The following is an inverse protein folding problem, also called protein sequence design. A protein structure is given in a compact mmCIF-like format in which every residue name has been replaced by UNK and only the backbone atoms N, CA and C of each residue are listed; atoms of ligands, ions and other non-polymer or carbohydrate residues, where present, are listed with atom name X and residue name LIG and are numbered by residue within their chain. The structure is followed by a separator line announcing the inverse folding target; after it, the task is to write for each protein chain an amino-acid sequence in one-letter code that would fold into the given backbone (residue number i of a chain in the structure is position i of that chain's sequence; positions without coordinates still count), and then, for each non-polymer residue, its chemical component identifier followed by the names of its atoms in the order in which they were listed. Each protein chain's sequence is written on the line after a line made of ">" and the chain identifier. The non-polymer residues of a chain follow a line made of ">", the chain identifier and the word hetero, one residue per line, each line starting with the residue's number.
data_IF_712108926402
#
_entry.id   IF_712108926402
#
_cell.length_a   1.000
_cell.length_b   1.000
_cell.length_c   1.000
_cell.angle_alpha   90.00
_cell.angle_beta   90.00
_cell.angle_gamma   90.00
#
_symmetry.space_group_name_H-M   'P 1'
#
loop_
_entity.id
_entity.type
_entity.pdbx_description
1 polymer ?
#
# COMPACT_ATOMS: atom_id res chain seq x y z
N UNK A 1 -0.49 -42.85 33.38
CA UNK A 1 -2.03 -42.76 32.99
C UNK A 1 -2.04 -41.08 32.78
N UNK A 2 -1.46 -40.06 32.50
CA UNK A 2 -1.63 -38.80 32.65
C UNK A 2 -1.66 -38.14 31.05
N UNK A 3 -2.75 -37.40 30.52
CA UNK A 3 -2.65 -36.66 29.54
C UNK A 3 -2.65 -35.58 29.20
N UNK A 4 -1.56 -34.68 29.12
CA UNK A 4 -1.19 -33.68 29.13
C UNK A 4 -1.78 -32.90 27.64
N UNK A 5 -2.68 -32.42 27.96
CA UNK A 5 -3.84 -31.37 27.08
C UNK A 5 -2.95 -30.09 26.70
N UNK A 6 -1.85 -30.27 25.53
CA UNK A 6 -1.10 -29.26 24.88
C UNK A 6 -2.52 -28.36 24.15
N UNK A 7 -2.56 -26.86 24.84
CA UNK A 7 -3.78 -26.20 23.59
C UNK A 7 -2.79 -25.28 22.71
N UNK A 8 -2.17 -25.71 21.31
CA UNK A 8 -1.74 -25.11 20.53
C UNK A 8 -2.57 -23.56 20.14
N UNK A 9 -1.66 -22.12 20.18
CA UNK A 9 -2.12 -21.07 19.98
C UNK A 9 -2.97 -21.37 18.32
N UNK A 10 -2.87 -20.53 18.23
CA UNK A 10 -4.61 -20.36 17.11
C UNK A 10 -3.48 -19.64 15.47
N UNK A 11 -2.60 -19.86 15.01
CA UNK A 11 -2.04 -19.99 13.72
C UNK A 11 -2.98 -19.73 13.07
N UNK A 12 -3.58 -18.21 12.79
CA UNK A 12 -4.57 -17.40 11.75
C UNK A 12 -4.12 -17.07 10.62
N UNK A 13 -2.84 -16.58 10.70
CA UNK A 13 -2.12 -15.72 9.32
C UNK A 13 -1.86 -16.75 8.29
N UNK A 14 -1.06 -17.31 8.95
CA UNK A 14 -0.03 -18.55 7.68
C UNK A 14 -1.02 -19.03 7.01
N UNK A 15 -2.15 -19.40 7.26
CA UNK A 15 -3.79 -20.21 6.60
C UNK A 15 -4.10 -19.33 5.61
N UNK A 16 -4.69 -18.14 6.26
CA UNK A 16 -5.06 -17.48 5.29
C UNK A 16 -4.14 -16.67 4.33
N UNK A 17 -2.91 -16.46 4.54
CA UNK A 17 -2.32 -15.90 3.22
C UNK A 17 -1.73 -17.34 2.68
N UNK A 18 -1.48 -18.40 2.82
CA UNK A 18 -1.51 -19.53 1.97
C UNK A 18 -2.72 -19.77 0.72
N UNK A 19 -3.84 -19.21 1.62
CA UNK A 19 -5.20 -19.37 0.68
C UNK A 19 -5.24 -18.71 -0.04
N UNK A 20 -4.96 -17.16 -0.18
CA UNK A 20 -4.55 -16.15 -0.94
C UNK A 20 -3.94 -16.23 -1.60
N UNK A 21 -2.89 -16.48 -2.18
CA UNK A 21 -1.55 -16.84 -2.75
C UNK A 21 -2.22 -18.33 -3.76
N UNK A 22 -2.43 -19.23 -3.16
CA UNK A 22 -3.56 -20.49 -4.14
C UNK A 22 -4.41 -19.80 -4.57
N UNK A 23 -5.25 -18.98 -4.33
CA UNK A 23 -6.31 -18.59 -5.16
C UNK A 23 -5.88 -17.91 -5.85
N UNK A 24 -5.09 -16.95 -6.04
CA UNK A 24 -4.49 -15.98 -7.08
C UNK A 24 -3.32 -16.80 -8.23
N UNK A 25 -2.97 -17.76 -8.14
CA UNK A 25 -2.14 -18.45 -8.53
C UNK A 25 -3.29 -19.97 -9.52
N UNK A 26 -4.28 -19.86 -8.48
CA UNK A 26 -5.36 -20.96 -9.46
C UNK A 26 -6.06 -19.92 -10.60
N UNK A 27 -6.49 -18.65 -9.88
CA UNK A 27 -7.13 -17.67 -11.12
C UNK A 27 -6.22 -17.52 -12.24
N UNK A 28 -4.98 -17.43 -12.70
CA UNK A 28 -3.86 -17.04 -12.99
C UNK A 28 -3.85 -18.34 -13.76
N UNK A 29 -3.83 -20.17 -13.63
CA UNK A 29 -3.97 -21.03 -14.16
C UNK A 29 -4.94 -21.02 -14.87
N UNK A 30 -6.32 -20.94 -14.47
CA UNK A 30 -7.36 -20.91 -15.14
C UNK A 30 -7.96 -20.23 -15.97
N UNK A 31 -6.97 -18.79 -15.73
CA UNK A 31 -7.03 -18.13 -17.40
C UNK A 31 -6.60 -18.72 -18.78
N UNK A 32 -5.18 -18.67 -18.28
CA UNK A 32 -4.32 -19.68 -18.91
C UNK A 32 -5.17 -20.88 -19.94
N UNK A 33 -5.73 -21.78 -19.03
CA UNK A 33 -6.21 -22.91 -19.65
C UNK A 33 -7.56 -22.07 -20.73
N UNK A 34 -7.85 -21.35 -20.01
CA UNK A 34 -9.29 -20.96 -21.07
C UNK A 34 -8.85 -20.54 -22.13
N UNK A 35 -7.72 -19.22 -22.18
CA UNK A 35 -7.13 -19.03 -23.58
C UNK A 35 -6.43 -20.01 -24.22
N UNK A 36 -6.05 -20.98 -24.10
CA UNK A 36 -5.42 -22.08 -24.68
C UNK A 36 -6.55 -23.49 -25.33
N UNK A 37 -7.91 -23.24 -25.30
CA UNK A 37 -8.97 -24.08 -25.50
C UNK A 37 -10.26 -23.65 -26.04
N UNK A 38 -9.44 -22.14 -26.74
CA UNK A 38 -11.09 -21.52 -27.30
C UNK A 38 -10.60 -20.47 -28.25
N UNK A 39 -9.96 -20.59 -30.25
CA UNK A 39 -9.94 -19.78 -30.59
C UNK A 39 -11.27 -18.91 -30.82
N UNK A 40 -12.12 -19.17 -30.70
CA UNK A 40 -13.72 -18.85 -31.34
C UNK A 40 -13.99 -17.88 -30.61
N UNK A 41 -14.47 -17.74 -29.08
CA UNK A 41 -14.35 -16.64 -28.32
C UNK A 41 -14.17 -15.32 -28.86
N UNK A 42 -12.20 -15.15 -29.06
CA UNK A 42 -11.89 -14.43 -29.51
C UNK A 42 -13.01 -13.30 -30.41
N UNK A 43 -13.27 -14.59 -31.50
CA UNK A 43 -14.45 -14.08 -32.68
C UNK A 43 -15.55 -13.33 -32.60
N UNK A 44 -16.20 -13.48 -32.10
CA UNK A 44 -17.58 -12.87 -31.58
C UNK A 44 -17.37 -11.77 -30.60
N UNK A 45 -16.51 -11.23 -29.61
CA UNK A 45 -16.39 -10.45 -29.21
C UNK A 45 -15.97 -8.95 -29.67
N UNK A 46 -15.81 -9.14 -30.95
CA UNK A 46 -15.14 -7.72 -31.80
C UNK A 46 -16.36 -7.17 -32.91
N UNK A 47 -17.43 -8.03 -32.81
CA UNK A 47 -18.18 -7.73 -33.46
C UNK A 47 -20.21 -6.95 -33.56
N UNK A 48 -20.03 -6.36 -31.62
CA UNK A 48 -20.63 -5.63 -31.44
C UNK A 48 -21.01 -5.04 -30.47
N UNK A 49 -20.42 -3.85 -30.28
CA UNK A 49 -20.47 -2.92 -28.90
C UNK A 49 -21.74 -2.61 -28.49
N UNK A 50 -21.95 -2.51 -27.10
CA UNK A 50 -23.33 -2.19 -26.48
C UNK A 50 -22.96 -0.33 -26.70
N UNK A 51 -24.53 0.20 -27.54
CA UNK A 51 -24.07 1.26 -27.82
C UNK A 51 -24.17 2.12 -25.82
N UNK A 52 -22.86 2.35 -25.55
CA UNK A 52 -22.81 3.44 -24.48
C UNK A 52 -22.66 4.92 -25.20
N UNK A 53 -23.48 5.79 -25.04
CA UNK A 53 -23.63 7.27 -24.41
C UNK A 53 -22.65 7.53 -23.70
N UNK A 54 -22.07 8.49 -24.15
CA UNK A 54 -20.64 9.29 -22.89
C UNK A 54 -21.57 10.35 -22.40
N UNK A 55 -21.87 9.97 -20.77
CA UNK A 55 -21.91 10.79 -20.13
C UNK A 55 -21.38 11.69 -19.92
N UNK A 56 -22.12 13.45 -19.63
CA UNK A 56 -21.17 14.38 -19.63
C UNK A 56 -19.98 14.38 -18.61
N UNK A 57 -19.05 14.60 -18.49
CA UNK A 57 -17.71 14.58 -17.92
C UNK A 57 -18.22 15.89 -16.35
N UNK A 58 -18.37 15.31 -15.33
CA UNK A 58 -18.26 16.03 -14.20
C UNK A 58 -17.13 16.12 -13.60
N UNK A 59 -16.42 16.48 -13.52
CA UNK A 59 -14.93 16.59 -12.93
C UNK A 59 -14.79 17.24 -11.80
N UNK A 60 -15.08 16.24 -10.75
CA UNK A 60 -14.77 16.73 -8.85
C UNK A 60 -14.14 17.28 -8.58
N UNK A 61 -12.72 17.96 -8.96
CA UNK A 61 -11.98 18.95 -8.92
C UNK A 61 -11.87 20.32 -9.21
N UNK A 62 -12.81 20.94 -9.74
CA UNK A 62 -12.95 22.59 -9.97
C UNK A 62 -14.30 23.18 -9.89
N UNK A 63 -15.04 22.84 -8.55
CA UNK A 63 -16.68 23.06 -8.58
C UNK A 63 -15.96 23.76 -6.75
N UNK A 64 -15.81 25.15 -7.33
CA UNK A 64 -16.33 26.14 -6.13
C UNK A 64 -17.29 26.25 -5.45
N UNK A 65 -17.44 25.85 -4.03
CA UNK A 65 -18.80 26.26 -3.70
C UNK A 65 -19.69 27.19 -3.90
N UNK A 66 -21.18 26.93 -4.08
CA UNK A 66 -22.39 28.19 -4.52
C UNK A 66 -22.32 28.61 -3.47
N UNK A 67 -22.10 30.13 -4.11
CA UNK A 67 -22.39 31.35 -3.37
C UNK A 67 -24.03 31.44 -2.29
N UNK A 68 -23.96 31.03 -0.82
CA UNK A 68 -25.40 31.76 -0.75
C UNK A 68 -25.45 33.07 -0.70
N UNK A 69 -25.85 33.57 -1.67
CA UNK A 69 -26.98 35.01 -1.28
C UNK A 69 -27.95 35.28 -0.42
N UNK A 70 -27.36 35.97 0.81
CA UNK A 70 -27.86 36.21 1.77
C UNK A 70 -28.28 37.82 1.75
N UNK A 71 -29.51 38.10 1.47
CA UNK A 71 -30.14 39.65 1.38
C UNK A 71 -29.68 40.17 2.55
N UNK A 72 -29.16 41.31 2.56
CA UNK A 72 -29.26 42.15 3.77
C UNK A 72 -30.46 43.13 4.12
N UNK A 73 -30.99 43.17 5.00
CA UNK A 73 -31.95 43.64 5.95
C UNK A 73 -30.94 43.93 7.35
N UNK A 74 -31.43 45.54 7.26
CA UNK A 74 -31.48 46.68 8.47
C UNK A 74 -30.72 46.56 9.56
N UNK A 75 -29.54 47.40 10.18
CA UNK A 75 -29.00 47.92 11.43
C UNK A 75 -29.65 47.98 12.29
N UNK A 76 -29.29 47.53 13.90
CA UNK A 76 -29.66 48.41 15.13
C UNK A 76 -28.48 48.39 15.65
N UNK A 77 -27.90 49.12 16.65
CA UNK A 77 -26.44 49.35 17.53
C UNK A 77 -26.49 49.07 18.75
N UNK A 78 -25.74 48.61 19.60
CA UNK A 78 -25.08 48.95 20.71
C UNK A 78 -25.92 48.05 21.77
N UNK A 79 -25.08 47.98 23.29
CA UNK A 79 -23.17 47.81 23.23
C UNK A 79 -22.45 46.83 23.65
N UNK A 80 -21.25 47.10 24.06
CA UNK A 80 -20.24 45.88 24.10
C UNK A 80 -20.23 45.95 25.54
N UNK A 81 -20.50 44.72 26.19
CA UNK A 81 -19.89 44.50 27.67
C UNK A 81 -18.86 43.57 27.48
N UNK A 82 -17.88 43.94 28.39
CA UNK A 82 -16.50 42.75 28.47
C UNK A 82 -16.80 42.25 30.07
N UNK A 83 -16.96 40.85 30.16
CA UNK A 83 -16.25 40.34 31.17
C UNK A 83 -15.92 38.28 30.79
N UNK A 84 -15.03 38.35 30.93
CA UNK A 84 -14.21 37.13 31.56
C UNK A 84 -14.95 35.79 31.23
N UNK A 85 -13.95 35.24 30.39
CA UNK A 85 -13.58 33.61 30.63
C UNK A 85 -14.74 33.08 29.89
N UNK A 86 -13.87 32.30 28.66
CA UNK A 86 -14.48 31.02 27.89
C UNK A 86 -13.35 30.58 27.34
N UNK A 87 -12.47 29.65 27.68
CA UNK A 87 -11.74 28.69 26.63
C UNK A 87 -12.47 28.13 25.83
N UNK A 88 -12.64 28.85 24.35
CA UNK A 88 -13.22 28.03 23.03
C UNK A 88 -13.07 26.48 23.21
N UNK A 89 -13.78 26.30 23.32
CA UNK A 89 -14.21 24.67 22.87
C UNK A 89 -14.04 24.75 21.53
N UNK A 90 -13.00 25.04 20.93
CA UNK A 90 -12.97 24.66 19.55
C UNK A 90 -13.38 23.05 19.15
N UNK A 91 -14.49 23.01 18.33
CA UNK A 91 -15.39 22.24 17.96
C UNK A 91 -14.56 20.86 18.16
N UNK A 92 -14.63 19.71 17.80
CA UNK A 92 -13.83 18.78 17.27
C UNK A 92 -14.13 18.78 16.05
N UNK A 93 -12.92 18.53 14.88
CA UNK A 93 -13.47 18.80 13.48
C UNK A 93 -13.08 17.41 12.95
N UNK A 94 -13.24 16.92 11.71
CA UNK A 94 -12.84 15.94 11.05
C UNK A 94 -11.44 15.39 11.12
N UNK A 95 -10.26 16.39 11.00
CA UNK A 95 -8.73 16.38 10.94
C UNK A 95 -8.47 16.05 12.73
N UNK A 96 -8.98 16.34 13.50
CA UNK A 96 -8.83 15.92 14.80
C UNK A 96 -9.16 14.83 15.00
N UNK A 97 -10.29 14.22 14.59
CA UNK A 97 -10.14 12.78 14.69
C UNK A 97 -9.36 11.59 14.00
N UNK A 98 -8.80 12.04 12.73
CA UNK A 98 -8.31 11.50 12.29
C UNK A 98 -6.78 11.59 12.48
N UNK A 99 -6.13 12.67 12.83
CA UNK A 99 -5.20 12.61 13.88
C UNK A 99 -4.88 11.84 15.18
N UNK A 100 -5.83 11.69 15.80
CA UNK A 100 -6.17 11.15 16.92
C UNK A 100 -5.89 9.79 16.90
N UNK A 101 -7.02 9.50 15.64
CA UNK A 101 -6.82 7.71 15.75
C UNK A 101 -4.99 7.28 14.99
N UNK A 102 -4.48 8.21 13.99
CA UNK A 102 -3.24 7.92 13.29
C UNK A 102 -2.15 7.39 14.64
N UNK A 103 -2.73 8.36 15.70
CA UNK A 103 -1.99 8.33 16.61
C UNK A 103 -2.18 7.21 18.16
N UNK A 104 -3.06 6.73 17.81
CA UNK A 104 -3.58 5.91 18.30
C UNK A 104 -3.04 4.40 17.82
N UNK A 105 -3.37 4.55 16.82
CA UNK A 105 -2.98 3.03 15.41
C UNK A 105 -1.34 3.27 15.67
N UNK A 106 -0.42 3.80 15.38
CA UNK A 106 1.08 4.33 15.96
C UNK A 106 1.65 3.31 17.06
N UNK A 107 0.84 4.07 17.97
CA UNK A 107 1.49 4.24 19.64
C UNK A 107 1.18 2.82 19.72
N UNK A 108 -0.73 1.84 19.70
CA UNK A 108 -1.19 0.81 20.51
C UNK A 108 -1.58 -0.18 19.74
N UNK A 109 -0.66 0.16 18.03
CA UNK A 109 -0.96 -0.97 16.79
C UNK A 109 -2.32 -0.88 16.31
N UNK A 110 -2.72 -1.77 15.23
CA UNK A 110 -3.85 -1.51 13.98
C UNK A 110 -4.73 -1.77 14.96
N UNK A 111 -4.72 -3.36 15.90
CA UNK A 111 -5.59 -3.52 17.08
C UNK A 111 -6.68 -2.80 17.29
N UNK A 112 -5.99 -1.79 17.86
CA UNK A 112 -6.76 -1.23 19.36
C UNK A 112 -7.34 0.08 18.41
N UNK A 113 -7.22 0.06 17.16
CA UNK A 113 -8.64 1.25 16.79
C UNK A 113 -9.64 0.49 16.56
N UNK A 114 -10.71 0.98 17.39
CA UNK A 114 -12.19 0.44 18.18
C UNK A 114 -12.99 2.39 17.84
N UNK A 115 -14.10 2.89 17.42
CA UNK A 115 -14.75 4.10 17.53
C UNK A 115 -15.00 4.08 19.49
N UNK A 116 -15.05 3.20 19.99
CA UNK A 116 -15.04 3.48 21.65
C UNK A 116 -13.86 3.85 21.95
N UNK A 117 -12.87 3.62 21.91
CA UNK A 117 -11.56 3.76 22.29
C UNK A 117 -10.82 5.37 21.97
N UNK A 118 -11.41 5.45 20.39
CA UNK A 118 -11.26 7.08 19.81
C UNK A 118 -12.09 7.73 20.51
N UNK A 119 -13.26 7.46 21.00
CA UNK A 119 -14.25 8.41 21.42
C UNK A 119 -13.96 8.42 23.15
N UNK A 120 -12.96 7.50 23.82
CA UNK A 120 -12.61 7.83 25.06
C UNK A 120 -11.24 8.50 24.53
N UNK A 121 -10.31 8.84 24.12
CA UNK A 121 -9.15 9.20 23.83
C UNK A 121 -9.09 10.55 23.69
N UNK A 122 -10.45 10.86 22.74
CA UNK A 122 -10.96 12.15 22.34
C UNK A 122 -11.80 13.06 23.50
N UNK A 123 -12.62 12.72 24.64
CA UNK A 123 -13.09 12.92 25.57
C UNK A 123 -14.39 12.92 24.83
N UNK A 124 -14.93 12.47 23.85
CA UNK A 124 -16.14 12.48 23.19
C UNK A 124 -17.40 11.20 23.41
N UNK A 125 -18.32 11.37 22.56
CA UNK A 125 -19.37 10.30 22.54
C UNK A 125 -18.75 9.86 21.09
N UNK A 126 -18.62 7.92 21.10
CA UNK A 126 -19.20 6.96 20.20
C UNK A 126 -20.03 7.75 18.63
N UNK A 127 -21.07 8.14 18.98
CA UNK A 127 -21.97 8.99 18.00
C UNK A 127 -21.44 10.48 17.18
N UNK A 128 -20.60 11.14 18.58
CA UNK A 128 -20.07 12.55 17.85
C UNK A 128 -18.62 12.06 16.78
N UNK A 129 -17.94 10.42 17.04
CA UNK A 129 -16.89 10.02 15.95
C UNK A 129 -17.26 9.98 14.66
N UNK A 130 -18.83 9.04 14.56
CA UNK A 130 -19.81 8.65 14.24
C UNK A 130 -19.88 9.74 13.00
N UNK A 131 -20.35 11.01 13.41
CA UNK A 131 -21.13 12.05 12.41
C UNK A 131 -19.36 12.49 11.80
N UNK A 132 -18.50 12.58 12.17
CA UNK A 132 -17.24 12.97 11.63
C UNK A 132 -16.75 11.97 10.44
N UNK A 133 -16.78 10.56 10.77
CA UNK A 133 -15.85 9.78 10.21
C UNK A 133 -16.78 9.13 9.22
N UNK A 134 -18.11 8.32 10.05
CA UNK A 134 -19.05 6.99 9.63
C UNK A 134 -18.05 6.02 10.65
N UNK A 135 -17.98 4.98 9.71
CA UNK A 135 -17.55 3.62 9.96
C UNK A 135 -15.96 3.48 10.31
N UNK A 136 -15.90 2.37 11.02
CA UNK A 136 -14.60 2.09 11.09
C UNK A 136 -13.63 1.96 9.74
N UNK A 137 -14.83 1.33 8.70
CA UNK A 137 -13.59 1.10 7.61
C UNK A 137 -13.59 2.41 7.09
N UNK A 138 -13.70 3.32 6.73
CA UNK A 138 -14.05 5.26 6.93
C UNK A 138 -13.20 5.49 7.31
N UNK A 139 -13.14 5.39 8.35
CA UNK A 139 -12.27 6.02 9.10
C UNK A 139 -10.77 5.30 9.08
N UNK A 140 -10.64 4.01 8.89
CA UNK A 140 -9.36 3.78 8.22
C UNK A 140 -9.13 4.54 6.77
N UNK A 141 -9.59 4.16 5.82
CA UNK A 141 -9.57 5.02 4.53
C UNK A 141 -9.30 6.34 4.58
N UNK A 142 -9.81 7.37 5.57
CA UNK A 142 -9.24 8.31 5.73
C UNK A 142 -7.60 8.23 6.68
N UNK A 143 -7.21 7.12 7.73
CA UNK A 143 -6.13 7.69 7.43
C UNK A 143 -5.31 7.15 6.25
N UNK A 144 -5.60 6.15 6.06
CA UNK A 144 -4.37 5.82 4.39
C UNK A 144 -4.66 7.34 3.21
N UNK A 145 -5.90 7.80 3.38
CA UNK A 145 -5.57 8.96 2.61
C UNK A 145 -4.69 9.93 2.65
N UNK A 146 -4.40 10.07 4.35
CA UNK A 146 -3.90 10.91 5.03
C UNK A 146 -2.37 10.84 4.68
N UNK A 147 -1.84 9.69 5.21
CA UNK A 147 -0.71 9.12 4.79
C UNK A 147 -0.12 9.31 3.35
N UNK A 148 -1.16 8.78 2.59
CA UNK A 148 -0.90 8.71 0.68
C UNK A 148 -0.27 10.17 0.49
N UNK A 149 -1.81 11.37 1.10
CA UNK A 149 -1.10 12.37 0.95
C UNK A 149 0.50 13.61 1.29
N UNK A 150 1.17 12.64 2.23
CA UNK A 150 2.37 13.04 2.56
C UNK A 150 3.40 12.14 1.86
N UNK A 151 2.62 11.20 1.10
CA UNK A 151 3.91 10.57 0.55
C UNK A 151 4.49 10.97 -1.01
N UNK A 152 2.56 11.86 -1.40
CA UNK A 152 3.01 12.74 -2.32
C UNK A 152 3.87 13.60 -2.47
N UNK A 153 4.06 14.37 -1.32
CA UNK A 153 4.66 15.30 -1.26
C UNK A 153 6.25 14.84 -0.83
N UNK A 154 6.77 13.69 -0.99
CA UNK A 154 8.10 13.27 -1.25
C UNK A 154 8.89 13.37 -2.31
N UNK A 155 10.22 13.72 -2.11
CA UNK A 155 11.50 14.24 -3.07
C UNK A 155 11.87 13.11 -3.31
N UNK A 156 11.89 12.97 -4.74
CA UNK A 156 12.42 11.21 -5.57
C UNK A 156 13.80 11.81 -5.68
N UNK A 157 14.95 11.18 -5.27
CA UNK A 157 16.29 11.71 -5.36
C UNK A 157 17.17 10.64 -6.51
N UNK A 158 18.48 11.27 -6.99
CA UNK A 158 18.92 10.49 -8.28
C UNK A 158 19.36 11.60 -9.31
N UNK A 159 20.26 11.09 -9.72
CA UNK A 159 20.94 11.55 -11.36
C UNK A 159 20.47 11.39 -12.48
N UNK A 160 19.92 9.83 -12.41
CA UNK A 160 19.26 9.36 -13.55
C UNK A 160 18.26 8.67 -13.31
N UNK A 161 17.12 8.12 -14.23
CA UNK A 161 15.97 7.26 -13.87
C UNK A 161 16.07 6.35 -13.27
N UNK A 162 17.34 5.45 -13.86
CA UNK A 162 17.55 4.47 -13.01
C UNK A 162 17.75 4.73 -11.14
N UNK A 163 18.35 5.55 -10.71
CA UNK A 163 18.81 6.09 -9.47
C UNK A 163 17.55 6.75 -8.62
N UNK A 164 16.29 6.99 -9.28
CA UNK A 164 15.29 8.03 -9.14
C UNK A 164 14.25 6.13 -8.55
N UNK A 165 14.46 5.31 -9.82
CA UNK A 165 13.57 4.17 -9.52
C UNK A 165 13.38 3.96 -7.86
N UNK A 166 15.11 3.52 -8.14
CA UNK A 166 15.70 2.97 -6.84
C UNK A 166 15.31 4.00 -5.53
N UNK A 167 14.79 5.05 -5.65
CA UNK A 167 14.98 5.67 -5.17
C UNK A 167 13.24 5.93 -4.41
N UNK A 168 12.34 5.59 -5.22
CA UNK A 168 11.18 5.66 -5.05
C UNK A 168 10.35 4.44 -4.48
N UNK A 169 11.91 3.21 -4.88
CA UNK A 169 11.41 2.11 -3.85
C UNK A 169 11.99 1.63 -2.75
N UNK A 170 12.50 2.65 -2.15
CA UNK A 170 13.63 2.70 -0.82
C UNK A 170 12.10 3.73 -0.04
N UNK A 171 11.47 4.93 -0.47
CA UNK A 171 10.52 5.39 -0.46
C UNK A 171 9.36 4.49 0.03
N UNK A 172 8.94 3.55 -0.56
CA UNK A 172 7.96 2.54 -0.66
C UNK A 172 8.44 1.81 0.85
N UNK A 173 9.42 1.22 0.53
CA UNK A 173 10.01 0.59 1.97
C UNK A 173 9.56 1.40 2.95
N UNK A 174 10.64 2.12 3.22
CA UNK A 174 10.31 3.03 4.17
C UNK A 174 9.15 3.55 5.12
N UNK A 175 8.33 4.22 3.99
CA UNK A 175 6.96 4.49 4.62
C UNK A 175 6.36 3.21 5.01
N UNK A 176 6.59 1.89 4.39
CA UNK A 176 5.87 0.98 4.75
C UNK A 176 6.21 0.42 6.35
N UNK A 177 7.42 0.34 6.66
CA UNK A 177 8.19 0.33 7.69
C UNK A 177 7.74 1.40 8.85
N UNK A 178 7.52 2.31 8.80
CA UNK A 178 7.78 3.73 9.65
C UNK A 178 6.14 3.51 10.05
N UNK A 179 5.05 3.18 9.02
CA UNK A 179 3.62 2.77 8.92
C UNK A 179 3.06 1.44 9.13
N UNK A 180 3.90 0.71 9.68
CA UNK A 180 3.42 -0.35 9.74
C UNK A 180 1.85 -0.71 10.30
N UNK A 181 1.56 -0.12 10.94
CA UNK A 181 0.24 -0.70 12.10
C UNK A 181 -1.00 -0.04 10.64
N UNK A 182 -0.70 1.16 10.06
CA UNK A 182 -1.34 1.85 8.63
C UNK A 182 -1.64 1.18 7.91
N UNK A 183 -0.47 0.59 7.08
CA UNK A 183 -0.33 -0.97 6.19
C UNK A 183 -0.75 -1.87 6.62
N UNK A 184 -1.16 -2.57 7.46
CA UNK A 184 -1.71 -3.81 7.92
C UNK A 184 -3.10 -3.19 7.88
N UNK A 185 -3.69 -2.41 8.53
CA UNK A 185 -4.98 -1.63 8.38
C UNK A 185 -5.56 -1.76 6.78
N UNK A 186 -4.46 -1.21 6.15
CA UNK A 186 -4.60 -0.88 4.54
C UNK A 186 -4.88 -2.26 3.77
N UNK A 187 -3.74 -3.34 4.44
CA UNK A 187 -4.30 -4.57 4.00
C UNK A 187 -5.42 -5.15 4.45
N UNK A 188 -5.66 -5.64 5.53
CA UNK A 188 -7.40 -5.38 6.02
C UNK A 188 -8.58 -4.92 5.37
N UNK A 189 -8.58 -3.86 4.79
CA UNK A 189 -9.49 -3.38 3.83
C UNK A 189 -9.48 -3.52 2.53
N UNK A 190 -8.49 -3.98 1.81
CA UNK A 190 -7.80 -4.23 0.55
C UNK A 190 -7.11 -2.82 -0.30
N UNK A 191 -6.89 -1.66 1.22
CA UNK A 191 -6.90 -0.52 -0.02
C UNK A 191 -5.26 -0.46 0.33
N UNK A 192 -4.18 -1.01 0.18
CA UNK A 192 -2.82 -1.33 0.20
C UNK A 192 -2.40 -0.01 -1.02
N UNK A 193 -2.93 -0.62 -2.71
CA UNK A 193 -3.20 0.81 -3.50
C UNK A 193 -3.30 1.78 -3.21
N UNK A 194 -4.06 2.25 -3.13
CA UNK A 194 -4.67 3.36 -2.56
C UNK A 194 -3.79 4.35 -1.21
N UNK A 195 -2.91 3.48 -0.40
CA UNK A 195 -1.95 4.11 0.70
C UNK A 195 -0.92 4.47 -0.54
N UNK A 196 -0.43 3.47 -1.65
CA UNK A 196 1.00 3.99 -1.98
C UNK A 196 0.81 4.49 -3.29
N UNK A 197 -0.51 4.76 -3.77
CA UNK A 197 -0.77 5.27 -5.30
C UNK A 197 0.17 6.48 -5.64
N UNK A 198 0.81 7.42 -4.49
CA UNK A 198 1.64 8.59 -5.21
C UNK A 198 2.92 8.16 -5.41
N UNK A 199 3.42 7.04 -4.73
CA UNK A 199 4.77 6.12 -5.04
C UNK A 199 4.42 5.50 -6.40
N UNK A 200 3.72 4.84 -6.48
CA UNK A 200 3.35 4.00 -7.60
C UNK A 200 3.15 4.74 -8.83
N UNK A 201 2.29 6.11 -8.65
CA UNK A 201 2.75 7.20 -9.65
C UNK A 201 3.94 8.06 -10.08
N UNK A 202 4.60 7.77 -9.01
CA UNK A 202 6.37 8.67 -8.91
C UNK A 202 7.18 7.30 -9.78
N UNK A 203 6.98 6.34 -9.73
CA UNK A 203 7.50 4.90 -10.27
C UNK A 203 7.54 4.73 -11.71
N UNK A 204 5.58 4.99 -12.13
CA UNK A 204 5.90 4.88 -13.17
C UNK A 204 6.44 5.89 -13.77
N UNK A 205 6.18 7.30 -13.91
CA UNK A 205 6.79 8.83 -14.31
C UNK A 205 8.37 8.50 -14.57
N UNK A 206 8.92 7.89 -13.59
CA UNK A 206 10.39 7.53 -13.71
C UNK A 206 10.96 6.23 -14.64
N UNK A 207 9.80 5.10 -14.35
CA UNK A 207 10.35 4.18 -15.55
C UNK A 207 9.64 4.75 -17.06
N UNK A 208 8.61 5.74 -17.13
CA UNK A 208 8.46 6.22 -18.57
C UNK A 208 9.86 7.09 -18.63
N UNK A 209 10.19 8.29 -18.11
CA UNK A 209 11.32 8.77 -18.09
C UNK A 209 13.05 7.91 -18.58
N UNK A 210 12.96 6.14 -18.32
CA UNK A 210 13.70 5.51 -18.52
C UNK A 210 13.39 4.66 -20.16
N UNK A 211 12.56 5.20 -20.96
CA UNK A 211 12.31 4.88 -21.78
C UNK A 211 11.52 3.81 -22.37
N UNK A 212 10.80 3.53 -21.07
CA UNK A 212 9.73 2.08 -21.06
C UNK A 212 8.49 3.14 -21.17
N UNK A 213 7.49 2.10 -21.81
CA UNK A 213 6.49 2.25 -22.02
C UNK A 213 5.57 0.67 -22.38
N UNK A 214 3.62 1.06 -22.14
CA UNK A 214 3.04 0.15 -22.33
C UNK A 214 2.99 -0.94 -21.02
N UNK A 215 3.35 -2.31 -21.84
CA UNK A 215 3.31 -3.45 -21.54
C UNK A 215 4.84 -3.62 -20.69
N UNK A 216 5.63 -2.62 -21.47
CA UNK A 216 6.61 -3.04 -20.41
C UNK A 216 6.98 -2.27 -19.21
N UNK A 217 6.47 -1.07 -19.59
CA UNK A 217 6.74 -0.34 -18.29
C UNK A 217 5.22 -1.02 -17.26
N UNK A 218 4.50 -1.32 -17.83
CA UNK A 218 3.42 -1.81 -16.72
C UNK A 218 4.02 -3.47 -16.04
N UNK A 219 4.88 -4.14 -16.83
CA UNK A 219 5.33 -5.30 -16.79
C UNK A 219 6.77 -4.63 -15.44
N UNK A 220 7.97 -3.95 -15.33
CA UNK A 220 8.52 -3.45 -14.79
C UNK A 220 8.13 -2.43 -13.18
N UNK A 221 7.11 -1.86 -13.43
CA UNK A 221 6.42 -1.23 -12.61
C UNK A 221 5.66 -2.72 -11.22
N UNK A 222 5.03 -3.40 -11.75
CA UNK A 222 4.78 -4.72 -11.27
C UNK A 222 5.85 -5.89 -10.60
N UNK A 223 6.78 -5.76 -11.16
CA UNK A 223 7.87 -6.77 -11.12
C UNK A 223 8.97 -5.84 -9.57
N UNK A 224 8.78 -4.56 -9.79
CA UNK A 224 9.02 -3.87 -8.83
C UNK A 224 8.48 -3.87 -7.59
N UNK A 225 6.97 -3.64 -7.55
CA UNK A 225 5.94 -3.43 -6.49
C UNK A 225 6.14 -5.09 -5.71
N UNK A 226 5.97 -6.00 -6.37
CA UNK A 226 5.74 -7.61 -5.88
C UNK A 226 6.94 -7.90 -5.20
N UNK A 227 8.09 -7.49 -6.19
CA UNK A 227 9.36 -7.47 -5.22
C UNK A 227 9.85 -7.18 -4.15
N UNK A 228 9.24 -5.38 -3.64
CA UNK A 228 9.20 -5.07 -2.57
C UNK A 228 7.94 -5.59 -1.58
N UNK A 229 6.92 -5.62 -2.11
CA UNK A 229 6.17 -6.28 -1.45
C UNK A 229 6.67 -7.60 -0.66
N UNK A 230 7.23 -8.70 -1.19
CA UNK A 230 8.10 -9.81 -0.74
C UNK A 230 9.31 -9.53 0.36
N UNK A 231 9.59 -8.38 -0.23
CA UNK A 231 10.51 -8.06 1.04
C UNK A 231 9.58 -7.71 2.30
N UNK A 232 9.07 -7.13 2.50
CA UNK A 232 8.13 -6.05 3.53
C UNK A 232 7.48 -7.29 3.87
N UNK A 233 7.09 -8.11 3.63
CA UNK A 233 6.32 -9.42 4.32
C UNK A 233 7.32 -10.15 4.87
N UNK A 234 8.73 -10.06 4.53
CA UNK A 234 9.83 -10.32 5.54
C UNK A 234 10.20 -9.52 6.55
N UNK A 235 10.18 -8.66 6.28
CA UNK A 235 10.34 -7.15 7.09
C UNK A 235 9.22 -6.82 8.20
N UNK A 236 7.97 -7.37 8.06
CA UNK A 236 7.03 -6.92 8.77
C UNK A 236 7.43 -8.19 9.99
N UNK A 237 8.19 -9.06 9.93
CA UNK A 237 7.81 -10.11 10.51
C UNK A 237 8.99 -9.70 12.00
N UNK A 238 8.22 -10.12 13.07
CA UNK A 238 9.52 -9.45 14.10
C UNK A 238 10.16 -11.05 14.47
N UNK A 239 11.20 -11.52 14.14
CA UNK A 239 12.80 -12.19 14.23
C UNK A 239 12.78 -12.67 15.43
N UNK A 240 12.48 -11.97 16.57
CA UNK A 240 12.20 -11.97 18.33
C UNK A 240 11.29 -12.77 18.02
N UNK A 241 10.42 -13.03 17.57
CA UNK A 241 8.69 -13.77 17.31
C UNK A 241 9.21 -15.53 16.99
N UNK A 242 10.21 -15.29 16.41
CA UNK A 242 10.60 -16.93 15.69
C UNK A 242 11.73 -17.39 16.58
N UNK A 243 11.14 -19.07 17.26
CA UNK A 243 12.26 -19.48 18.19
C UNK A 243 13.55 -19.71 16.92
N UNK A 244 14.81 -19.56 18.26
CA UNK A 244 16.26 -19.24 17.40
C UNK A 244 16.10 -21.21 16.49
N UNK A 245 15.60 -22.01 16.64
CA UNK A 245 15.84 -23.26 16.21
C UNK A 245 14.94 -23.28 14.73
N UNK A 246 14.00 -22.28 14.83
CA UNK A 246 13.37 -22.01 13.21
C UNK A 246 14.01 -21.39 12.37
N UNK A 247 15.22 -20.32 13.38
CA UNK A 247 15.94 -19.33 11.77
C UNK A 247 16.87 -19.91 11.16
N UNK A 248 16.75 -19.45 9.87
CA UNK A 248 17.91 -19.81 8.47
C UNK A 248 18.90 -20.26 9.03
N UNK A 249 19.56 -19.31 9.46
CA UNK A 249 20.61 -18.92 10.33
C UNK A 249 21.36 -20.18 11.17
N UNK A 250 20.20 -20.11 12.00
CA UNK A 250 20.69 -21.53 12.87
C UNK A 250 20.24 -23.14 11.79
N UNK A 251 19.54 -23.02 11.40
CA UNK A 251 19.34 -24.58 10.89
C UNK A 251 20.75 -24.57 9.96
N UNK A 252 21.53 -23.83 9.53
CA UNK A 252 22.15 -23.32 8.38
C UNK A 252 23.52 -24.39 8.86
N UNK A 253 23.57 -23.96 10.25
CA UNK A 253 24.72 -25.04 11.24
C UNK A 253 24.64 -26.18 11.30
N UNK A 254 22.89 -26.80 11.47
CA UNK A 254 23.31 -27.94 11.40
C UNK A 254 23.29 -28.89 10.27
N UNK A 255 23.49 -27.88 9.01
CA UNK A 255 23.48 -28.59 7.45
C UNK A 255 25.21 -29.47 7.34
N UNK A 256 25.05 -30.12 7.13
CA UNK A 256 26.36 -31.26 6.79
C UNK A 256 26.11 -31.93 5.52
N UNK A 257 26.40 -31.13 4.07
CA UNK A 257 26.58 -31.79 2.85
C UNK A 257 28.07 -31.58 2.23
N UNK A 258 28.31 -32.36 1.93
CA UNK A 258 30.01 -32.65 1.51
C UNK A 258 29.75 -31.91 0.13
N UNK A 259 28.74 -31.42 -0.62
CA UNK A 259 29.19 -30.87 -1.62
C UNK A 259 29.09 -29.67 -1.76
N UNK A 260 28.55 -28.73 -0.39
CA UNK A 260 28.96 -27.24 -0.57
C UNK A 260 30.05 -26.86 0.64
N UNK A 261 30.83 -26.07 0.39
CA UNK A 261 31.96 -26.02 1.26
C UNK A 261 31.78 -25.33 2.21
N UNK A 262 32.76 -25.44 3.41
CA UNK A 262 32.33 -25.39 4.79
C UNK A 262 32.61 -23.71 4.70
N UNK A 263 32.80 -22.87 3.53
CA UNK A 263 33.09 -21.41 3.84
C UNK A 263 31.60 -20.79 3.47
N UNK A 264 31.11 -21.63 2.20
CA UNK A 264 29.32 -21.19 2.17
C UNK A 264 28.44 -21.41 3.17
N UNK A 265 28.65 -22.32 3.77
CA UNK A 265 27.61 -23.07 4.70
C UNK A 265 28.01 -22.28 6.49
N UNK A 266 29.19 -21.58 6.44
CA UNK A 266 29.59 -20.33 7.33
C UNK A 266 29.25 -19.40 7.04
N UNK A 267 29.33 -18.60 6.18
CA UNK A 267 28.39 -17.75 5.80
C UNK A 267 27.02 -17.51 5.56
N UNK A 268 26.14 -18.59 5.29
CA UNK A 268 24.82 -18.54 5.57
C UNK A 268 24.25 -19.03 7.02
N UNK A 269 25.23 -18.76 7.60
CA UNK A 269 24.85 -18.90 9.74
C UNK A 269 24.58 -17.55 9.66
N UNK A 270 25.03 -16.48 9.11
CA UNK A 270 24.91 -14.77 9.25
C UNK A 270 23.51 -14.56 8.76
N UNK A 271 23.17 -13.68 10.04
CA UNK A 271 21.62 -13.09 9.87
C UNK A 271 21.73 -12.36 8.36
N UNK A 272 20.42 -12.74 7.65
CA UNK A 272 20.63 -11.73 6.38
C UNK A 272 20.18 -10.45 6.63
N UNK A 273 21.00 -9.50 5.92
CA UNK A 273 20.71 -8.27 6.01
C UNK A 273 19.58 -7.92 4.74
N UNK A 274 18.19 -7.65 5.40
CA UNK A 274 17.10 -7.93 4.39
C UNK A 274 17.04 -6.11 3.40
N UNK A 275 17.41 -4.96 4.25
CA UNK A 275 17.48 -3.87 3.37
C UNK A 275 18.54 -3.99 2.37
N UNK A 276 19.63 -4.37 2.60
CA UNK A 276 20.63 -4.52 1.87
C UNK A 276 20.41 -5.50 0.50
N UNK A 277 19.65 -6.49 1.03
CA UNK A 277 19.37 -7.56 -0.07
C UNK A 277 17.97 -6.83 -0.91
N UNK A 278 17.18 -6.31 -0.51
CA UNK A 278 15.85 -5.63 -0.98
C UNK A 278 17.25 -4.46 -2.08
N UNK A 279 17.60 -3.77 -1.26
CA UNK A 279 18.81 -2.67 -2.64
C UNK A 279 19.13 -3.04 -3.58
N UNK A 280 19.89 -4.42 -3.35
CA UNK A 280 20.33 -4.90 -4.40
C UNK A 280 19.90 -6.07 -5.38
N UNK A 281 18.84 -6.61 -4.66
CA UNK A 281 17.19 -7.23 -6.04
C UNK A 281 16.81 -6.05 -6.88
N UNK A 282 16.28 -5.03 -6.36
CA UNK A 282 15.68 -3.84 -6.90
C UNK A 282 16.63 -3.24 -8.17
N UNK A 283 17.67 -3.09 -7.70
CA UNK A 283 18.72 -2.29 -8.58
C UNK A 283 19.08 -3.55 -10.05
N UNK A 284 19.33 -4.92 -9.33
CA UNK A 284 19.00 -6.09 -10.66
C UNK A 284 17.69 -6.22 -11.53
N UNK A 285 16.72 -6.08 -10.75
CA UNK A 285 15.36 -5.72 -11.90
C UNK A 285 15.31 -4.18 -12.62
N UNK A 286 15.99 -3.07 -11.85
CA UNK A 286 16.14 -1.86 -12.52
C UNK A 286 16.79 -2.47 -13.91
N UNK A 287 17.89 -3.08 -13.65
CA UNK A 287 18.96 -3.04 -14.86
C UNK A 287 18.13 -3.95 -15.92
N UNK A 288 17.60 -5.06 -15.25
CA UNK A 288 17.12 -5.66 -16.48
C UNK A 288 16.12 -5.02 -17.40
N UNK A 289 15.17 -4.28 -16.68
CA UNK A 289 14.07 -3.60 -17.80
C UNK A 289 14.56 -2.77 -18.09
N UNK A 290 15.74 -1.67 -17.50
CA UNK A 290 16.23 -0.19 -18.38
C UNK A 290 17.62 -0.82 -19.77
N UNK A 291 18.11 -1.93 -19.39
CA UNK A 291 19.54 -2.50 -20.23
C UNK A 291 18.71 -3.16 -21.75
N UNK A 292 17.28 -3.83 -21.04
CA UNK A 292 16.83 -4.23 -22.02
C UNK A 292 16.68 -3.46 -23.48
N UNK A 293 17.19 -3.53 -24.82
CA UNK A 293 17.11 -2.44 -25.73
C UNK A 293 15.38 -3.30 -26.00
N UNK A 294 14.60 -1.71 -26.47
CA UNK A 294 13.46 -1.65 -27.46
C UNK A 294 13.36 -2.79 -28.29
N UNK A 295 12.56 -4.09 -28.66
CA UNK A 295 12.59 -4.40 -29.55
C UNK A 295 11.72 -3.78 -30.41
N UNK A 296 11.83 -4.30 -32.13
CA UNK A 296 12.10 -3.35 -32.86
C UNK A 296 10.35 -2.88 -33.06
N UNK A 297 10.12 -1.64 -32.96
CA UNK A 297 8.62 -1.01 -32.68
C UNK A 297 8.22 -1.28 -34.45
N UNK A 298 7.35 -2.22 -34.67
CA UNK A 298 6.51 -2.60 -35.77
C UNK A 298 5.92 -1.41 -36.17
N UNK A 299 6.34 -0.45 -36.70
CA UNK A 299 5.96 0.44 -37.93
C UNK A 299 4.76 0.22 -38.81
N UNK A 300 3.63 0.66 -38.70
CA UNK A 300 2.12 0.27 -38.85
C UNK A 300 2.79 0.54 -40.74
N UNK A 301 2.31 -0.52 -41.44
CA UNK A 301 2.32 0.13 -42.94
C UNK A 301 1.19 0.06 -43.13
N UNK A 302 1.24 1.24 -42.96
CA UNK A 302 -0.04 2.50 -43.63
C UNK A 302 0.19 2.39 -45.30
N UNK A 303 -0.21 1.46 -45.88
CA UNK A 303 -0.38 1.34 -47.81
C UNK A 303 -1.51 1.40 -47.83
N UNK A 304 -1.35 2.74 -49.02
CA UNK A 304 -2.57 3.43 -49.63
C UNK A 304 -2.89 2.46 -50.80
#
# INVERSE_FOLDING_TARGET
>A
MGRCLYRLPRAGWAYQFLRLVLATLQAWALCRQLLAHCPSILAHCYRTPPAWQPCPSRNPFTEKPPHVTTTAAAATTKPQNQATGTAKRAGLDYEDVVVAALQLVETRGAEALSMRKLAAELGVTTTTIYHHVGGRDDLILALIRHLSAQQAEITIEGQNPAERIQSVSEHIWSSALAHRNVTALAHQVGATSLLAMPLELALARELQAAGLSGAALRDALRAILMCTAGFLVVAFRNEASISAEYRSSVLWSEVIDEQIDAETTRALCEPPDIFSLFQQSIRALILHFITAEPGPSKKQESKT
#
